data_IF_707656451421
#
_entry.id   IF_707656451421
#
_cell.length_a   1.000
_cell.length_b   1.000
_cell.length_c   1.000
_cell.angle_alpha   90.00
_cell.angle_beta   90.00
_cell.angle_gamma   90.00
#
_symmetry.space_group_name_H-M   'P 1'
#
loop_
_entity.id
_entity.type
_entity.pdbx_description
1 polymer ?
#
# COMPACT_ATOMS: atom_id res chain seq x y z
N UNK A 1 -7.56 37.38 -4.55
CA UNK A 1 -6.19 36.93 -4.92
C UNK A 1 -6.71 35.69 -5.59
N UNK A 2 -6.20 35.01 -6.85
CA UNK A 2 -6.25 33.83 -7.56
C UNK A 2 -5.69 32.46 -6.23
N UNK A 3 -6.52 31.93 -6.10
CA UNK A 3 -6.06 30.78 -5.14
C UNK A 3 -4.85 30.19 -6.21
N UNK A 4 -3.23 29.95 -5.52
CA UNK A 4 -2.83 29.29 -6.32
C UNK A 4 -3.14 27.86 -6.22
N UNK A 5 -3.10 27.25 -7.19
CA UNK A 5 -2.66 26.05 -7.46
C UNK A 5 -1.39 24.76 -7.09
N UNK A 6 -1.88 24.29 -6.67
CA UNK A 6 -1.00 22.65 -5.72
C UNK A 6 -1.06 22.32 -6.51
N UNK A 7 0.05 21.70 -7.25
CA UNK A 7 0.81 20.77 -7.70
C UNK A 7 1.54 19.19 -7.21
N UNK A 8 0.21 18.07 -7.28
CA UNK A 8 0.99 16.78 -7.08
C UNK A 8 1.44 16.15 -8.16
N UNK A 9 2.55 14.89 -8.35
CA UNK A 9 2.66 14.09 -9.11
C UNK A 9 2.02 12.89 -8.48
N UNK A 10 1.37 11.46 -8.67
CA UNK A 10 1.32 10.49 -8.03
C UNK A 10 2.05 9.03 -8.95
N UNK A 11 2.52 8.30 -8.62
CA UNK A 11 2.96 7.60 -9.70
C UNK A 11 2.56 5.95 -8.88
N UNK A 12 1.93 5.21 -10.02
CA UNK A 12 1.45 3.50 -9.45
C UNK A 12 1.90 2.75 -10.57
N UNK A 13 2.46 1.65 -10.12
CA UNK A 13 2.85 -0.07 -11.04
C UNK A 13 1.94 -0.14 -11.86
N UNK A 14 1.87 -0.98 -12.52
CA UNK A 14 0.94 -1.66 -13.72
C UNK A 14 0.33 -3.16 -12.89
N UNK A 15 -0.46 -2.88 -11.71
CA UNK A 15 -1.65 -3.67 -11.05
C UNK A 15 -2.81 -2.66 -10.52
N UNK A 16 -3.81 -3.22 -11.25
CA UNK A 16 -5.22 -2.62 -11.04
C UNK A 16 -5.72 -2.12 -9.55
N UNK A 17 -5.32 -3.25 -8.52
CA UNK A 17 -5.66 -2.65 -7.32
C UNK A 17 -4.62 -1.23 -6.54
N UNK A 18 -3.47 -1.68 -6.58
CA UNK A 18 -2.90 -0.11 -6.62
C UNK A 18 -2.95 0.79 -7.14
N UNK A 19 -3.27 0.58 -8.56
CA UNK A 19 -3.97 1.92 -9.61
C UNK A 19 -5.11 2.13 -8.62
N UNK A 20 -6.27 1.98 -8.37
CA UNK A 20 -7.82 2.44 -8.21
C UNK A 20 -7.03 2.49 -6.56
N UNK A 21 -6.45 2.09 -6.28
CA UNK A 21 -6.76 2.59 -4.29
C UNK A 21 -6.08 3.86 -4.22
N UNK A 22 -4.79 3.95 -4.98
CA UNK A 22 -3.78 5.24 -5.30
C UNK A 22 -4.94 6.68 -5.75
N UNK A 23 -5.34 5.87 -6.61
CA UNK A 23 -6.56 7.26 -7.55
C UNK A 23 -7.50 7.71 -6.86
N UNK A 24 -8.21 6.68 -6.08
CA UNK A 24 -9.67 7.09 -5.04
C UNK A 24 -8.83 8.08 -4.09
N UNK A 25 -8.02 7.65 -3.12
CA UNK A 25 -7.02 8.68 -2.42
C UNK A 25 -7.00 10.23 -3.25
N UNK A 26 -6.51 10.28 -4.51
CA UNK A 26 -6.85 11.37 -4.98
C UNK A 26 -7.74 12.20 -5.07
N UNK A 27 -9.33 11.27 -5.68
CA UNK A 27 -10.26 11.82 -5.66
C UNK A 27 -10.76 12.23 -4.33
N UNK A 28 -10.39 11.62 -3.68
CA UNK A 28 -10.49 12.28 -2.04
C UNK A 28 -9.93 13.70 -1.77
N UNK A 29 -8.57 13.39 -2.14
CA UNK A 29 -7.58 14.90 -2.07
C UNK A 29 -8.07 15.99 -2.56
N UNK A 30 -8.57 15.90 -4.27
CA UNK A 30 -9.10 17.05 -4.85
C UNK A 30 -10.45 17.19 -4.72
N UNK A 31 -11.77 16.89 -3.84
CA UNK A 31 -12.76 16.34 -3.47
C UNK A 31 -12.60 17.53 -2.12
N UNK A 32 -12.17 17.56 -1.09
CA UNK A 32 -11.75 18.25 0.03
C UNK A 32 -11.32 19.27 -0.21
N UNK A 33 -9.96 19.08 -1.19
CA UNK A 33 -9.11 20.39 -1.53
C UNK A 33 -8.94 20.80 -3.03
N UNK A 34 -9.81 21.74 -3.54
CA UNK A 34 -10.03 22.29 -4.80
C UNK A 34 -9.03 22.93 -5.42
N UNK A 35 -7.88 23.59 -4.44
CA UNK A 35 -7.05 23.90 -5.04
C UNK A 35 -5.78 23.01 -5.63
N UNK A 36 -6.18 21.97 -5.22
CA UNK A 36 -5.33 20.82 -5.73
C UNK A 36 -5.06 19.99 -7.05
N UNK A 37 -4.13 19.90 -8.04
CA UNK A 37 -4.20 19.52 -8.97
C UNK A 37 -2.92 18.27 -9.06
N UNK A 38 -3.55 17.11 -9.33
CA UNK A 38 -2.95 15.79 -9.34
C UNK A 38 -2.63 15.34 -11.02
N UNK A 39 -1.37 14.85 -11.13
CA UNK A 39 -1.04 14.13 -12.34
C UNK A 39 -0.46 13.06 -12.21
N UNK A 40 -1.57 11.58 -12.30
CA UNK A 40 -1.13 9.92 -11.82
C UNK A 40 0.13 9.85 -13.11
N UNK A 41 0.60 8.87 -12.72
CA UNK A 41 1.62 8.27 -13.83
C UNK A 41 1.58 6.66 -13.95
N UNK A 42 1.52 6.45 -14.69
CA UNK A 42 1.46 5.06 -14.64
C UNK A 42 2.27 4.33 -15.46
N UNK A 43 3.32 3.38 -14.75
CA UNK A 43 3.96 2.15 -15.50
C UNK A 43 2.77 1.70 -16.80
N UNK A 44 3.50 1.11 -17.53
CA UNK A 44 2.49 0.00 -18.36
C UNK A 44 3.05 -0.73 -19.08
N UNK A 45 2.64 -2.56 -19.44
CA UNK A 45 3.37 -3.46 -19.94
C UNK A 45 2.59 -4.07 -20.96
N UNK A 46 3.09 -3.94 -22.51
CA UNK A 46 2.26 -3.79 -23.49
C UNK A 46 1.42 -2.99 -23.61
N UNK A 47 0.10 -3.12 -22.92
CA UNK A 47 -1.29 -1.83 -22.84
C UNK A 47 -1.42 -1.59 -21.37
N UNK A 48 -2.07 -0.54 -21.23
CA UNK A 48 -3.01 -0.51 -19.61
C UNK A 48 -3.60 -1.40 -19.78
N UNK A 49 -4.17 -1.83 -18.49
CA UNK A 49 -5.48 -2.87 -18.38
C UNK A 49 -7.14 -1.84 -18.73
N UNK A 50 -7.74 -2.57 -18.87
CA UNK A 50 -9.04 -2.23 -19.83
C UNK A 50 -9.62 -1.92 -18.60
N UNK A 51 -9.95 -2.15 -17.25
CA UNK A 51 -10.49 -2.21 -15.75
C UNK A 51 -9.81 -0.57 -15.34
N UNK A 52 -8.68 -0.09 -15.92
CA UNK A 52 -7.48 1.34 -15.36
C UNK A 52 -8.54 1.99 -16.59
N UNK A 53 -8.09 1.96 -17.87
CA UNK A 53 -8.56 2.85 -18.87
C UNK A 53 -10.43 3.02 -18.44
N UNK A 54 -11.63 2.14 -18.23
CA UNK A 54 -12.48 2.58 -18.11
C UNK A 54 -12.88 3.22 -16.89
N UNK A 55 -11.69 3.04 -15.53
CA UNK A 55 -12.06 3.37 -13.80
C UNK A 55 -11.33 5.15 -14.52
N UNK A 56 -10.40 4.98 -15.10
CA UNK A 56 -9.89 6.75 -15.45
C UNK A 56 -10.82 7.48 -16.08
N UNK A 57 -11.86 6.95 -16.82
CA UNK A 57 -12.90 7.88 -17.32
C UNK A 57 -13.68 8.21 -16.68
N UNK A 58 -13.91 8.11 -15.27
CA UNK A 58 -14.72 9.07 -13.78
C UNK A 58 -13.69 10.14 -13.16
N UNK A 59 -12.41 10.49 -13.82
CA UNK A 59 -11.81 11.64 -12.91
C UNK A 59 -12.39 12.81 -12.99
N UNK A 60 -12.56 13.48 -11.67
CA UNK A 60 -12.79 15.03 -11.83
C UNK A 60 -11.64 15.69 -12.72
N UNK A 61 -12.03 17.13 -13.13
CA UNK A 61 -11.00 17.81 -14.29
C UNK A 61 -9.72 18.24 -13.36
N UNK A 62 -9.62 18.02 -11.81
CA UNK A 62 -8.44 18.69 -11.21
C UNK A 62 -7.65 16.85 -11.25
N UNK A 63 -7.84 15.82 -11.89
CA UNK A 63 -7.03 15.02 -11.94
C UNK A 63 -6.39 14.60 -12.94
N UNK A 64 -5.09 14.75 -13.79
CA UNK A 64 -5.02 14.76 -15.13
C UNK A 64 -4.34 12.73 -14.91
N UNK A 65 -3.78 12.52 -16.16
CA UNK A 65 -3.11 10.89 -16.29
C UNK A 65 -2.46 11.42 -16.84
N UNK A 66 -0.91 10.13 -17.08
CA UNK A 66 0.07 10.01 -18.19
C UNK A 66 0.39 8.74 -18.17
N UNK A 67 0.03 8.03 -19.33
CA UNK A 67 0.85 6.68 -19.44
C UNK A 67 2.23 6.64 -19.98
N UNK A 68 3.24 6.00 -19.12
CA UNK A 68 4.70 6.00 -19.39
C UNK A 68 4.68 4.93 -21.03
N UNK A 69 5.64 5.38 -21.84
CA UNK A 69 5.95 4.49 -22.88
C UNK A 69 6.19 2.57 -22.18
N UNK A 70 5.18 1.96 -23.09
CA UNK A 70 4.88 0.82 -22.75
C UNK A 70 6.14 0.02 -22.88
N UNK A 71 6.41 -1.33 -21.50
CA UNK A 71 7.73 -1.97 -21.11
C UNK A 71 6.90 -3.06 -22.54
N UNK A 72 7.57 -3.36 -23.59
CA UNK A 72 7.36 -4.96 -24.09
C UNK A 72 7.21 -6.03 -22.61
N UNK A 73 6.46 -6.65 -22.97
CA UNK A 73 5.99 -8.40 -22.00
C UNK A 73 7.38 -9.42 -22.20
N UNK A 74 7.63 -8.85 -23.88
CA UNK A 74 8.88 -10.28 -24.40
C UNK A 74 10.38 -10.10 -23.43
N UNK A 75 10.55 -8.79 -23.16
CA UNK A 75 11.62 -7.72 -22.92
C UNK A 75 11.58 -8.21 -20.82
N UNK A 76 10.67 -8.71 -20.36
CA UNK A 76 10.47 -8.96 -18.97
C UNK A 76 11.05 -10.45 -18.83
N UNK A 77 11.37 -10.75 -17.81
CA UNK A 77 12.03 -12.19 -17.11
C UNK A 77 11.03 -12.96 -17.15
N UNK A 78 11.01 -13.98 -17.78
CA UNK A 78 10.21 -15.14 -18.42
C UNK A 78 10.31 -16.26 -16.56
N UNK A 79 9.10 -16.85 -16.29
CA UNK A 79 9.14 -17.78 -15.39
C UNK A 79 9.31 -17.39 -13.83
N UNK A 80 9.05 -16.08 -13.65
CA UNK A 80 9.44 -15.52 -12.26
C UNK A 80 8.23 -15.24 -12.22
N UNK A 81 7.80 -14.96 -10.63
CA UNK A 81 6.35 -14.50 -10.54
C UNK A 81 6.52 -12.77 -10.60
N UNK A 82 5.11 -12.71 -10.75
CA UNK A 82 4.01 -11.42 -11.59
C UNK A 82 4.65 -10.27 -10.58
N UNK A 83 4.94 -10.46 -9.31
CA UNK A 83 5.00 -8.90 -9.07
C UNK A 83 6.50 -8.72 -8.98
N UNK A 84 7.82 -9.77 -9.42
CA UNK A 84 8.83 -9.47 -10.24
C UNK A 84 8.65 -8.92 -11.33
N UNK A 85 8.28 -9.41 -12.25
CA UNK A 85 7.46 -8.82 -13.39
C UNK A 85 7.39 -7.37 -13.56
N UNK A 86 6.62 -7.05 -12.60
CA UNK A 86 6.14 -5.59 -12.74
C UNK A 86 7.17 -4.78 -11.94
N UNK A 87 8.22 -5.19 -10.95
CA UNK A 87 9.25 -4.59 -10.26
C UNK A 87 10.29 -4.19 -11.95
N UNK A 88 10.51 -5.26 -12.76
CA UNK A 88 11.35 -4.93 -14.04
C UNK A 88 11.03 -3.72 -14.89
N UNK A 89 9.76 -4.13 -14.88
CA UNK A 89 8.89 -2.92 -15.80
C UNK A 89 8.90 -1.51 -15.24
N UNK A 90 8.47 -1.77 -13.91
CA UNK A 90 8.74 -0.08 -13.12
C UNK A 90 10.35 0.64 -12.98
N UNK A 91 11.25 -0.23 -12.85
CA UNK A 91 12.43 -0.21 -12.95
C UNK A 91 12.93 0.29 -14.59
N UNK A 92 12.72 -0.11 -15.73
CA UNK A 92 12.62 -0.12 -17.31
C UNK A 92 12.13 1.28 -17.59
N UNK A 93 11.04 1.55 -17.26
CA UNK A 93 10.12 2.83 -16.81
C UNK A 93 10.91 4.25 -16.25
N UNK A 94 11.80 4.10 -15.53
CA UNK A 94 12.47 5.37 -14.78
C UNK A 94 13.43 6.16 -15.26
N UNK A 95 13.28 6.13 -16.62
CA UNK A 95 14.41 7.18 -17.34
C UNK A 95 12.70 7.88 -18.07
N UNK A 96 11.94 7.14 -18.64
CA UNK A 96 10.38 7.90 -19.02
C UNK A 96 10.11 8.76 -17.91
N UNK A 97 9.60 7.89 -16.61
CA UNK A 97 9.52 8.65 -15.58
C UNK A 97 10.19 10.19 -15.07
N UNK A 98 11.83 9.94 -15.18
CA UNK A 98 11.88 11.27 -15.05
C UNK A 98 12.37 12.07 -16.55
N UNK A 99 11.50 12.08 -17.74
CA UNK A 99 11.53 12.84 -17.99
C UNK A 99 9.99 13.23 -17.83
N UNK A 100 8.79 12.88 -17.89
CA UNK A 100 7.54 13.61 -17.71
C UNK A 100 7.12 14.08 -16.60
N UNK A 101 8.24 13.54 -15.29
CA UNK A 101 8.57 14.45 -14.18
C UNK A 101 8.79 15.80 -14.58
N UNK A 102 10.09 15.65 -15.38
CA UNK A 102 10.74 16.97 -15.44
C UNK A 102 10.17 18.06 -16.39
N UNK A 103 8.78 17.67 -17.41
CA UNK A 103 8.38 18.22 -18.47
C UNK A 103 7.00 19.06 -17.16
N UNK A 104 6.25 17.93 -16.37
CA UNK A 104 5.99 18.19 -15.07
C UNK A 104 6.36 19.89 -14.39
N UNK A 105 7.42 19.81 -13.59
CA UNK A 105 8.49 20.53 -13.27
C UNK A 105 8.48 22.50 -14.02
N UNK A 106 8.32 21.45 -15.40
CA UNK A 106 8.59 23.01 -16.24
C UNK A 106 7.20 23.72 -16.55
N UNK A 107 6.44 22.98 -16.18
CA UNK A 107 5.06 23.56 -16.05
C UNK A 107 5.08 24.50 -15.87
N UNK A 108 4.00 25.76 -15.73
CA UNK A 108 3.41 27.22 -14.98
C UNK A 108 2.98 26.49 -13.73
N UNK A 109 2.43 25.57 -13.70
CA UNK A 109 1.93 24.92 -12.17
C UNK A 109 3.12 24.54 -11.51
N UNK A 110 3.74 25.10 -10.23
CA UNK A 110 4.30 24.34 -9.63
C UNK A 110 4.45 23.16 -8.74
N UNK A 111 4.99 22.55 -9.23
CA UNK A 111 4.88 21.00 -8.80
C UNK A 111 5.46 20.58 -7.65
N UNK A 112 4.91 20.42 -6.43
CA UNK A 112 5.88 20.45 -4.82
C UNK A 112 5.77 19.29 -4.40
N UNK A 113 5.14 17.91 -4.73
CA UNK A 113 5.40 16.36 -3.74
C UNK A 113 5.18 15.51 -5.16
N UNK A 114 5.85 14.48 -4.91
CA UNK A 114 5.41 13.05 -5.38
C UNK A 114 5.01 12.36 -4.17
N UNK A 115 4.12 11.31 -4.64
CA UNK A 115 3.54 10.34 -4.12
C UNK A 115 3.77 9.20 -4.65
N UNK A 116 4.71 8.59 -4.20
CA UNK A 116 4.66 6.83 -4.69
C UNK A 116 4.49 5.82 -4.04
N UNK A 117 4.08 5.04 -4.89
CA UNK A 117 3.07 3.07 -4.85
C UNK A 117 4.75 2.57 -4.20
N UNK A 118 4.57 1.90 -3.28
CA UNK A 118 5.45 1.53 -2.39
C UNK A 118 6.94 0.56 -2.91
N UNK A 119 6.18 0.05 -4.24
CA UNK A 119 7.27 -0.79 -5.52
C UNK A 119 7.64 0.22 -6.69
N UNK A 120 7.38 1.27 -6.50
CA UNK A 120 7.79 1.96 -7.39
C UNK A 120 8.56 3.53 -6.34
N UNK A 121 9.09 3.12 -5.09
CA UNK A 121 9.86 3.79 -3.90
C UNK A 121 11.36 4.51 -4.68
N UNK A 122 11.47 3.80 -6.19
CA UNK A 122 13.10 4.21 -6.67
C UNK A 122 12.88 5.85 -7.63
N UNK A 123 11.65 5.79 -7.51
CA UNK A 123 11.12 7.42 -8.44
C UNK A 123 11.61 8.58 -6.87
N UNK A 124 11.63 8.41 -5.83
CA UNK A 124 12.06 9.23 -4.22
C UNK A 124 13.07 9.79 -4.71
N UNK A 125 14.87 8.71 -5.28
CA UNK A 125 15.67 9.30 -5.78
C UNK A 125 15.25 10.52 -6.93
N UNK A 126 14.43 10.47 -7.68
CA UNK A 126 14.12 11.38 -9.02
C UNK A 126 13.74 12.75 -7.99
N UNK A 127 12.84 12.14 -7.69
CA UNK A 127 11.86 13.02 -6.60
C UNK A 127 12.74 14.51 -6.10
N UNK A 128 13.98 13.84 -5.65
CA UNK A 128 14.88 14.91 -4.83
C UNK A 128 15.47 15.50 -5.28
N UNK A 129 16.28 15.12 -7.02
CA UNK A 129 17.01 15.56 -7.79
C UNK A 129 15.99 16.99 -8.33
N UNK A 130 14.87 17.18 -8.45
CA UNK A 130 13.39 18.23 -8.59
C UNK A 130 13.00 19.14 -7.53
N UNK A 131 13.95 18.74 -6.52
CA UNK A 131 13.64 19.06 -5.06
C UNK A 131 11.79 19.39 -4.32
N UNK A 132 11.37 17.80 -4.39
CA UNK A 132 10.41 17.59 -4.09
C UNK A 132 9.98 17.23 -3.28
N UNK A 133 8.94 17.23 -2.22
CA UNK A 133 8.81 16.96 -1.43
C UNK A 133 7.91 14.79 -1.77
N UNK A 134 8.54 13.98 -1.18
CA UNK A 134 8.13 12.49 -1.48
C UNK A 134 7.68 11.74 -0.47
N UNK A 135 6.65 10.97 -0.75
CA UNK A 135 5.71 10.41 -0.01
C UNK A 135 5.24 9.35 -0.61
N UNK A 136 5.26 8.14 0.51
CA UNK A 136 4.83 6.83 -0.24
C UNK A 136 3.47 6.86 0.18
N UNK A 137 2.63 6.35 -0.78
CA UNK A 137 0.98 5.80 -0.19
C UNK A 137 1.35 4.70 -0.29
N UNK A 138 0.94 3.74 0.90
CA UNK A 138 1.24 2.40 1.50
C UNK A 138 -0.12 1.93 1.68
N UNK A 139 -0.77 0.80 0.56
CA UNK A 139 -2.36 0.63 0.95
C UNK A 139 -2.16 -0.94 1.45
N UNK A 140 -1.10 -1.55 1.26
CA UNK A 140 -0.99 -2.44 2.68
C UNK A 140 -1.31 -2.28 4.25
N UNK A 141 -1.49 -2.85 5.49
CA UNK A 141 -1.82 -2.59 6.52
C UNK A 141 -0.82 -2.11 7.54
N UNK A 142 -0.59 -1.00 8.42
CA UNK A 142 -0.40 -0.72 8.95
C UNK A 142 1.33 -1.58 9.55
N UNK A 143 0.79 -2.65 10.11
CA UNK A 143 1.40 -3.85 10.31
C UNK A 143 2.68 -3.98 9.67
N UNK A 144 2.28 -4.48 8.22
CA UNK A 144 2.75 -4.35 7.13
C UNK A 144 4.25 -3.41 7.06
N UNK A 145 3.83 -2.43 6.86
CA UNK A 145 4.41 -0.80 7.35
C UNK A 145 5.20 -0.76 8.35
N UNK A 146 5.24 -0.94 9.64
CA UNK A 146 6.10 -1.13 10.83
C UNK A 146 7.39 -2.40 10.49
N UNK A 147 7.06 -4.14 9.82
CA UNK A 147 7.81 -5.04 8.96
C UNK A 147 8.13 -4.68 8.44
N UNK A 148 8.00 -3.68 7.32
CA UNK A 148 9.11 -3.19 6.31
C UNK A 148 9.98 -2.17 6.74
N UNK A 149 9.54 -1.05 7.42
CA UNK A 149 10.47 -0.41 8.66
C UNK A 149 11.55 -1.04 9.48
N UNK A 150 10.90 -2.00 9.54
CA UNK A 150 12.22 -2.65 10.51
C UNK A 150 12.60 -3.86 9.71
N UNK A 151 11.98 -4.46 8.69
CA UNK A 151 12.83 -5.14 7.90
C UNK A 151 14.90 -5.17 7.63
N UNK A 152 15.40 -4.28 7.43
CA UNK A 152 16.70 -4.29 7.70
C UNK A 152 17.49 -4.40 8.54
N UNK A 153 16.47 -4.53 9.69
CA UNK A 153 17.13 -4.88 11.08
C UNK A 153 17.16 -5.84 11.67
N UNK A 154 15.62 -6.63 11.18
CA UNK A 154 15.16 -8.17 11.37
C UNK A 154 16.14 -8.92 10.48
N UNK A 155 16.99 -8.63 8.97
CA UNK A 155 17.81 -8.82 7.68
C UNK A 155 19.17 -9.32 8.62
N UNK A 156 19.55 -8.46 9.85
CA UNK A 156 20.25 -8.45 10.27
C UNK A 156 20.44 -9.48 11.40
N UNK A 157 19.83 -9.15 12.25
CA UNK A 157 19.23 -9.79 13.58
C UNK A 157 19.12 -11.78 13.37
N UNK A 158 18.54 -11.76 12.09
CA UNK A 158 18.33 -13.17 11.95
C UNK A 158 18.74 -14.04 10.70
N UNK A 159 19.76 -14.93 11.13
CA UNK A 159 20.36 -15.63 10.26
C UNK A 159 19.94 -16.59 9.50
N UNK A 160 18.63 -17.90 9.95
CA UNK A 160 18.09 -18.53 9.02
C UNK A 160 16.63 -18.18 8.79
N UNK A 161 16.29 -18.91 7.81
CA UNK A 161 14.55 -18.49 7.34
C UNK A 161 13.77 -18.34 8.13
N UNK A 162 12.76 -17.47 8.46
CA UNK A 162 11.86 -16.76 9.22
C UNK A 162 10.72 -17.65 9.60
N UNK A 163 10.82 -18.67 8.59
CA UNK A 163 9.76 -19.66 8.71
C UNK A 163 10.43 -20.57 9.81
N UNK A 164 11.60 -20.84 9.84
CA UNK A 164 12.29 -21.78 10.52
C UNK A 164 12.74 -21.22 12.40
N UNK A 165 12.65 -20.09 11.88
CA UNK A 165 12.85 -18.99 13.28
C UNK A 165 12.00 -19.68 14.86
N UNK A 166 12.52 -20.03 15.39
CA UNK A 166 12.00 -20.81 16.94
C UNK A 166 10.89 -19.63 17.39
N UNK A 167 11.46 -18.67 17.37
CA UNK A 167 10.59 -18.02 18.89
C UNK A 167 9.60 -16.77 17.52
N UNK A 168 9.10 -16.15 18.28
CA UNK A 168 7.93 -15.43 17.21
C UNK A 168 8.99 -13.97 17.00
N UNK A 169 8.73 -13.21 15.96
CA UNK A 169 9.32 -12.19 15.75
C UNK A 169 8.22 -10.99 16.05
N UNK A 170 9.47 -10.02 16.84
CA UNK A 170 8.75 -9.22 17.45
C UNK A 170 8.85 -7.61 16.68
N UNK A 171 7.61 -7.30 15.85
CA UNK A 171 7.88 -6.10 14.59
C UNK A 171 6.91 -4.66 15.91
N UNK A 172 8.18 -3.71 15.88
CA UNK A 172 7.92 -2.78 16.47
C UNK A 172 6.02 -2.16 16.67
N UNK A 173 5.77 -1.83 17.61
CA UNK A 173 4.38 -1.63 18.32
C UNK A 173 3.18 -2.84 17.45
N UNK A 174 3.42 -3.92 17.33
CA UNK A 174 2.48 -4.68 16.55
C UNK A 174 2.22 -5.95 17.34
N UNK A 175 1.77 -7.27 17.54
CA UNK A 175 1.83 -7.93 18.11
C UNK A 175 2.66 -9.08 17.17
N UNK A 176 3.09 -10.44 18.48
CA UNK A 176 4.46 -10.95 18.02
C UNK A 176 3.96 -11.82 16.36
N UNK A 177 4.16 -11.98 15.69
CA UNK A 177 4.09 -12.77 14.53
C UNK A 177 5.26 -14.25 14.68
N UNK A 178 4.99 -15.27 14.34
CA UNK A 178 5.65 -16.09 13.40
C UNK A 178 5.95 -16.20 12.47
N UNK A 179 7.39 -16.40 11.63
CA UNK A 179 7.59 -16.33 10.62
C UNK A 179 6.83 -17.32 9.20
N UNK A 180 6.13 -18.50 9.49
CA UNK A 180 5.08 -18.33 8.79
C UNK A 180 4.14 -17.81 7.95
N UNK A 181 3.81 -16.75 9.34
CA UNK A 181 2.61 -15.76 9.16
C UNK A 181 3.18 -14.72 8.23
N UNK A 182 4.35 -14.24 7.90
CA UNK A 182 5.21 -13.28 7.22
C UNK A 182 4.61 -13.00 5.67
N UNK A 183 4.42 -12.09 5.29
CA UNK A 183 4.52 -11.92 3.69
C UNK A 183 5.16 -13.44 3.35
N UNK A 184 4.58 -13.71 1.73
CA UNK A 184 5.00 -14.63 1.23
C UNK A 184 6.66 -14.11 0.17
N UNK A 185 6.62 -13.25 0.26
CA UNK A 185 8.17 -12.64 -0.37
C UNK A 185 9.17 -12.86 0.48
N UNK A 186 8.68 -12.81 1.58
CA UNK A 186 9.76 -12.98 3.04
C UNK A 186 9.80 -14.63 3.05
N UNK A 187 9.46 -15.39 2.91
CA UNK A 187 9.42 -16.69 2.99
C UNK A 187 10.51 -18.02 2.40
N UNK A 188 11.19 -16.92 1.96
CA UNK A 188 12.80 -17.74 1.50
C UNK A 188 13.53 -16.35 1.27
N UNK A 189 14.88 -16.10 2.05
CA UNK A 189 15.38 -15.04 2.01
C UNK A 189 16.73 -15.02 1.35
N UNK A 190 17.25 -16.33 0.24
CA UNK A 190 17.55 -16.10 -0.76
C UNK A 190 17.28 -15.93 -2.23
N UNK A 191 15.87 -15.86 -2.06
CA UNK A 191 14.98 -15.40 -3.40
C UNK A 191 15.50 -13.84 -3.77
N UNK A 192 15.93 -13.60 -5.22
CA UNK A 192 15.70 -12.17 -5.96
C UNK A 192 14.60 -11.48 -5.26
N UNK A 193 13.46 -11.82 -5.07
CA UNK A 193 12.27 -11.49 -4.51
C UNK A 193 12.55 -10.70 -3.41
N UNK A 194 13.03 -11.62 -2.09
CA UNK A 194 13.51 -10.95 -0.99
C UNK A 194 14.62 -9.89 -0.95
N UNK A 195 15.36 -9.86 -1.67
CA UNK A 195 16.98 -9.10 -2.12
C UNK A 195 15.94 -7.59 -2.43
N UNK A 196 15.23 -7.77 -3.68
CA UNK A 196 14.41 -6.32 -3.81
C UNK A 196 13.63 -5.97 -3.21
N UNK A 197 12.91 -6.96 -2.18
CA UNK A 197 11.95 -6.23 -1.02
C UNK A 197 12.61 -5.18 0.34
N UNK A 198 13.85 -5.59 -0.05
CA UNK A 198 15.13 -5.80 1.77
C UNK A 198 15.41 -4.31 0.71
N UNK A 199 15.77 -4.30 -0.41
CA UNK A 199 16.46 -3.21 -1.17
C UNK A 199 15.76 -1.92 -0.79
N UNK A 200 14.18 -2.46 -1.77
CA UNK A 200 12.84 -1.16 -1.27
C UNK A 200 13.20 -0.41 0.25
N UNK A 201 12.80 -1.88 0.94
CA UNK A 201 12.78 -1.46 2.66
C UNK A 201 14.02 -0.36 3.53
N UNK A 202 14.96 -0.31 2.78
CA UNK A 202 16.34 0.46 3.13
C UNK A 202 15.93 2.57 2.36
N UNK A 203 15.11 2.25 1.09
CA UNK A 203 14.24 3.34 0.95
C UNK A 203 13.82 4.30 1.63
N UNK A 204 12.53 3.75 2.67
CA UNK A 204 11.76 4.16 2.87
C UNK A 204 12.10 5.24 3.49
N UNK A 205 13.20 5.62 4.15
CA UNK A 205 13.87 6.07 4.67
C UNK A 205 14.14 7.65 4.12
N UNK A 206 13.81 7.63 2.38
CA UNK A 206 13.88 8.52 1.63
C UNK A 206 12.42 9.45 1.69
N UNK A 207 11.52 8.69 1.74
CA UNK A 207 10.19 9.31 1.90
C UNK A 207 9.77 10.59 3.32
N UNK A 208 9.76 11.69 3.66
CA UNK A 208 9.03 12.58 4.06
C UNK A 208 7.66 12.06 4.91
N UNK A 209 7.27 10.84 4.50
CA UNK A 209 6.11 10.41 5.30
C UNK A 209 5.27 9.26 4.39
N UNK A 210 4.64 8.65 5.18
CA UNK A 210 3.72 7.43 5.07
C UNK A 210 1.94 8.09 5.05
N UNK A 211 1.81 7.78 3.56
CA UNK A 211 0.13 8.00 3.69
C UNK A 211 -0.65 6.41 3.52
N UNK A 212 -1.05 6.11 4.43
CA UNK A 212 -1.40 4.86 5.31
C UNK A 212 -3.11 4.48 4.88
N UNK A 213 -3.70 3.67 3.98
CA UNK A 213 -4.87 3.73 3.85
C UNK A 213 -5.34 2.67 5.00
N UNK A 214 -6.92 3.28 5.83
CA UNK A 214 -7.24 2.07 6.34
C UNK A 214 -8.58 1.81 5.66
N UNK A 215 -9.58 0.33 5.93
CA UNK A 215 -10.30 0.26 5.19
C UNK A 215 -11.43 0.48 5.58
N UNK A 216 -12.84 0.93 5.80
CA UNK A 216 -13.87 0.92 6.56
C UNK A 216 -14.91 0.30 6.45
N UNK A 217 -14.64 -0.53 5.77
CA UNK A 217 -15.75 -1.73 4.66
C UNK A 217 -15.52 -3.22 5.03
N UNK A 218 -14.58 -3.20 5.91
CA UNK A 218 -14.66 -4.23 7.23
C UNK A 218 -15.58 -4.34 8.33
N UNK A 219 -15.67 -2.82 8.56
CA UNK A 219 -16.50 -2.45 9.93
C UNK A 219 -18.04 -3.03 10.03
N UNK A 220 -18.21 -4.33 10.21
CA UNK A 220 -19.74 -4.16 10.68
C UNK A 220 -20.16 -6.22 10.07
N UNK A 221 -19.06 -6.53 9.17
CA UNK A 221 -19.25 -7.94 9.05
C UNK A 221 -18.33 -8.91 10.06
N UNK A 222 -18.62 -9.60 10.41
CA UNK A 222 -17.70 -11.01 10.97
C UNK A 222 -16.77 -11.77 9.71
N UNK A 223 -15.94 -11.97 9.76
CA UNK A 223 -14.92 -12.65 8.93
C UNK A 223 -14.16 -13.79 9.06
N UNK A 224 -14.25 -14.61 8.32
CA UNK A 224 -13.65 -16.18 8.23
C UNK A 224 -12.48 -15.25 7.51
N UNK A 225 -10.74 -15.76 7.79
CA UNK A 225 -9.68 -15.14 7.30
C UNK A 225 -9.22 -16.58 6.19
N UNK A 226 -9.19 -16.64 4.61
CA UNK A 226 -8.36 -17.42 3.91
C UNK A 226 -7.41 -17.13 3.24
N UNK A 227 -6.28 -16.64 3.94
CA UNK A 227 -5.44 -16.46 3.38
C UNK A 227 -4.61 -17.19 1.97
N UNK A 228 -4.35 -16.36 1.04
CA UNK A 228 -3.68 -17.07 -0.16
C UNK A 228 -2.07 -16.55 -0.42
N UNK A 229 -2.14 -15.46 -0.76
CA UNK A 229 -0.71 -14.93 -1.60
C UNK A 229 -0.52 -13.38 -0.65
N UNK A 230 0.50 -13.03 -1.25
CA UNK A 230 1.46 -11.63 -0.75
C UNK A 230 1.23 -11.62 0.99
N UNK A 231 0.96 -10.33 1.98
CA UNK A 231 0.48 -10.42 2.64
C UNK A 231 -0.69 -10.97 3.91
N UNK A 232 -1.46 -11.73 3.15
CA UNK A 232 -2.44 -12.22 3.81
C UNK A 232 -2.68 -13.43 4.82
N UNK A 233 -1.62 -13.87 4.88
CA UNK A 233 -1.59 -14.10 6.35
C UNK A 233 -1.00 -13.49 7.60
N UNK A 234 -0.18 -12.74 7.43
CA UNK A 234 -0.15 -11.59 8.08
C UNK A 234 -1.70 -10.97 8.32
N UNK A 235 -2.38 -10.66 7.76
CA UNK A 235 -3.20 -9.82 7.91
C UNK A 235 -4.05 -10.67 8.88
N UNK A 236 -4.79 -11.84 8.35
CA UNK A 236 -4.94 -12.99 9.45
C UNK A 236 -4.76 -12.85 10.49
N UNK A 237 -3.38 -12.91 10.91
CA UNK A 237 -2.87 -13.28 12.50
C UNK A 237 -3.42 -11.61 12.84
N UNK A 238 -3.20 -10.50 12.15
CA UNK A 238 -3.44 -9.10 12.70
C UNK A 238 -5.35 -9.29 13.06
N UNK A 239 -5.95 -10.00 12.29
CA UNK A 239 -7.43 -9.53 12.43
C UNK A 239 -7.87 -10.94 13.67
N UNK A 240 -7.10 -12.24 13.40
CA UNK A 240 -7.99 -12.80 14.14
C UNK A 240 -6.83 -12.70 15.79
N UNK A 241 -5.97 -12.21 16.12
CA UNK A 241 -5.03 -12.41 16.98
C UNK A 241 -4.85 -10.92 17.82
N UNK A 242 -4.86 -10.15 17.29
CA UNK A 242 -4.82 -8.34 17.29
C UNK A 242 -6.23 -7.99 17.56
N UNK A 243 -6.91 -7.51 16.70
CA UNK A 243 -8.03 -7.51 16.48
C UNK A 243 -9.18 -8.17 17.16
N UNK A 244 -8.99 -9.93 16.90
CA UNK A 244 -10.14 -10.58 17.72
C UNK A 244 -11.45 -10.15 16.76
N UNK A 245 -11.37 -9.93 15.23
CA UNK A 245 -12.65 -9.83 14.64
C UNK A 245 -12.78 -10.38 13.56
N UNK A 246 -12.05 -11.64 13.49
CA UNK A 246 -12.16 -12.72 12.93
C UNK A 246 -11.91 -14.20 13.19
N UNK A 247 -12.31 -15.19 12.51
CA UNK A 247 -11.82 -16.68 12.59
C UNK A 247 -11.00 -17.04 11.23
N UNK A 248 -10.03 -18.14 11.75
CA UNK A 248 -9.17 -18.54 11.06
C UNK A 248 -9.31 -20.12 10.97
N UNK A 249 -9.74 -20.66 9.82
CA UNK A 249 -10.09 -22.28 9.76
C UNK A 249 -8.54 -22.80 10.28
N UNK A 250 -8.44 -23.84 10.17
CA UNK A 250 -6.92 -24.32 10.89
C UNK A 250 -7.29 -25.38 9.23
N UNK A 251 -5.56 -25.74 8.90
CA UNK A 251 -5.17 -25.74 7.66
C UNK A 251 -4.24 -27.07 7.69
N UNK A 252 -4.41 -28.53 7.13
CA UNK A 252 -3.84 -29.58 7.59
C UNK A 252 -2.04 -29.08 6.88
N UNK A 253 -1.14 -30.00 6.62
CA UNK A 253 0.20 -30.12 6.36
C UNK A 253 0.23 -29.88 4.94
N UNK A 254 -0.89 -30.50 4.39
CA UNK A 254 -0.97 -30.13 2.75
C UNK A 254 -1.33 -28.70 2.47
N UNK A 255 -1.99 -28.02 3.73
CA UNK A 255 -2.44 -26.28 3.31
C UNK A 255 -3.80 -26.92 3.02
N UNK A 256 -4.53 -27.69 3.02
CA UNK A 256 -6.24 -28.13 3.06
C UNK A 256 -6.86 -27.68 4.65
N UNK A 257 -7.73 -27.27 4.24
CA UNK A 257 -8.71 -26.88 5.50
C UNK A 257 -9.93 -28.07 5.05
N UNK A 258 -10.17 -28.84 6.33
CA UNK A 258 -10.94 -29.94 6.10
C UNK A 258 -12.48 -29.60 6.18
N UNK A 259 -13.67 -30.47 5.17
CA UNK A 259 -15.11 -30.30 5.55
C UNK A 259 -15.19 -29.91 6.99
N UNK A 260 -14.95 -30.60 7.86
CA UNK A 260 -15.39 -30.36 9.25
C UNK A 260 -14.87 -29.52 9.84
N UNK A 261 -13.59 -28.92 9.31
CA UNK A 261 -13.69 -27.77 10.13
C UNK A 261 -14.19 -26.43 10.08
N UNK A 262 -13.85 -26.50 8.33
CA UNK A 262 -14.90 -25.62 7.82
C UNK A 262 -16.46 -25.08 8.06
N UNK A 263 -17.21 -26.54 8.72
CA UNK A 263 -18.27 -26.35 8.69
C UNK A 263 -18.61 -25.93 10.41
N UNK A 264 -17.19 -26.06 11.25
CA UNK A 264 -17.17 -26.04 12.70
C UNK A 264 -17.21 -24.49 12.54
N UNK A 265 -15.95 -24.08 11.55
CA UNK A 265 -15.99 -22.63 11.88
C UNK A 265 -17.13 -22.01 11.38
N UNK A 266 -17.46 -21.68 10.67
CA UNK A 266 -19.23 -21.04 9.84
C UNK A 266 -19.89 -21.49 11.40
N UNK A 267 -20.21 -22.34 11.55
CA UNK A 267 -21.41 -22.63 13.23
C UNK A 267 -20.57 -21.58 14.03
N UNK A 268 -19.44 -21.37 14.12
CA UNK A 268 -19.14 -20.85 15.45
C UNK A 268 -19.38 -19.48 15.14
N UNK A 269 -18.83 -18.68 13.98
CA UNK A 269 -19.01 -17.46 13.30
C UNK A 269 -20.71 -17.45 13.67
N UNK A 270 -21.45 -17.65 13.28
CA UNK A 270 -23.08 -17.63 12.87
C UNK A 270 -23.34 -17.87 13.95
N UNK A 271 -23.47 -18.32 14.73
CA UNK A 271 -24.54 -19.07 16.14
C UNK A 271 -23.26 -19.54 17.32
N UNK A 272 -21.84 -19.81 17.24
CA UNK A 272 -21.17 -19.82 18.51
C UNK A 272 -21.08 -18.10 19.39
N UNK A 273 -20.52 -18.53 20.70
CA UNK A 273 -20.23 -16.98 21.84
C UNK A 273 -19.06 -16.44 20.72
N UNK A 274 -18.26 -16.94 20.55
CA UNK A 274 -16.87 -16.38 19.83
C UNK A 274 -17.27 -15.23 18.55
N UNK A 275 -18.63 -15.93 17.82
CA UNK A 275 -18.66 -15.45 17.20
C UNK A 275 -19.43 -14.34 17.40
N UNK A 276 -20.78 -14.27 18.38
CA UNK A 276 -21.36 -12.83 18.92
C UNK A 276 -20.17 -12.18 19.75
N UNK A 277 -19.03 -12.52 20.25
CA UNK A 277 -18.07 -11.53 20.61
C UNK A 277 -17.34 -11.06 19.46
N UNK A 278 -17.31 -11.36 18.08
CA UNK A 278 -16.35 -11.22 17.24
C UNK A 278 -17.53 -9.69 16.99
N UNK A 279 -18.45 -10.37 16.37
CA UNK A 279 -19.69 -9.20 16.17
C UNK A 279 -20.05 -7.96 17.06
N UNK A 280 -19.69 -8.18 18.35
CA UNK A 280 -19.15 -6.63 18.93
C UNK A 280 -18.31 -6.07 18.57
N UNK A 281 -17.09 -6.73 18.43
CA UNK A 281 -16.05 -6.00 18.38
C UNK A 281 -15.82 -5.30 16.96
N UNK A 282 -16.67 -5.69 15.94
CA UNK A 282 -16.60 -5.38 14.68
C UNK A 282 -17.37 -4.39 14.34
N UNK A 283 -18.26 -4.02 15.46
CA UNK A 283 -19.01 -2.48 15.86
C UNK A 283 -18.51 -1.77 16.19
N UNK A 284 -17.97 -1.90 17.33
CA UNK A 284 -16.90 -1.21 17.87
C UNK A 284 -15.65 -0.84 17.33
N UNK A 285 -15.14 -1.65 16.22
CA UNK A 285 -14.04 -1.33 15.47
C UNK A 285 -14.65 -0.05 14.54
N UNK A 286 -16.12 -0.14 13.71
CA UNK A 286 -16.68 0.32 13.00
C UNK A 286 -17.15 1.96 13.31
N UNK A 287 -17.49 1.88 14.69
CA UNK A 287 -17.71 3.08 15.59
C UNK A 287 -16.29 3.79 15.65
N UNK A 288 -15.05 3.13 15.59
CA UNK A 288 -13.95 3.95 16.00
C UNK A 288 -13.72 4.31 14.34
N UNK A 289 -13.58 3.97 13.19
CA UNK A 289 -13.14 4.62 12.47
C UNK A 289 -14.15 5.50 11.92
N UNK A 290 -14.92 5.51 11.70
CA UNK A 290 -16.25 6.48 11.41
C UNK A 290 -15.92 7.53 12.48
N UNK A 291 -15.40 7.30 13.96
CA UNK A 291 -14.65 8.39 14.62
C UNK A 291 -13.47 9.01 14.08
N UNK A 292 -13.24 8.19 13.65
CA UNK A 292 -11.52 8.82 12.67
C UNK A 292 -11.64 9.58 12.19
N UNK A 293 -12.87 9.27 10.84
CA UNK A 293 -13.68 10.33 9.43
C UNK A 293 -14.12 11.63 10.30
N UNK A 294 -13.94 11.78 11.01
CA UNK A 294 -14.84 12.92 11.37
C UNK A 294 -13.93 14.26 11.41
N UNK A 295 -14.64 15.64 11.41
CA UNK A 295 -14.10 16.43 11.03
C UNK A 295 -12.99 17.07 12.10
N UNK A 296 -12.65 16.44 13.30
CA UNK A 296 -11.60 16.70 14.34
C UNK A 296 -11.22 15.30 14.58
N UNK A 297 -11.47 14.02 13.55
CA UNK A 297 -10.77 12.77 13.94
C UNK A 297 -9.81 12.52 13.48
N UNK A 298 -9.01 11.54 13.61
CA UNK A 298 -7.40 11.23 13.77
C UNK A 298 -7.08 11.04 12.43
N UNK A 299 -7.63 10.57 11.29
CA UNK A 299 -7.47 10.31 9.80
C UNK A 299 -7.56 11.60 8.84
N UNK A 300 -8.64 12.70 9.27
CA UNK A 300 -8.63 13.41 8.67
C UNK A 300 -7.59 14.95 9.34
N UNK A 301 -7.51 14.72 10.55
CA UNK A 301 -6.59 15.71 10.96
C UNK A 301 -5.09 15.46 10.52
N UNK A 302 -4.57 14.09 10.27
CA UNK A 302 -3.72 13.49 9.45
C UNK A 302 -3.52 14.26 8.40
N UNK A 303 -5.04 14.09 7.13
CA UNK A 303 -4.42 14.51 6.16
C UNK A 303 -4.39 15.89 5.80
N UNK A 304 -4.94 16.76 6.81
CA UNK A 304 -4.98 18.22 7.41
C UNK A 304 -3.17 18.21 7.16
N UNK A 305 -2.77 17.99 8.31
CA UNK A 305 -1.38 17.97 8.74
C UNK A 305 -0.36 17.74 6.90
N UNK A 306 -0.64 16.57 6.69
CA UNK A 306 0.05 16.65 5.22
C UNK A 306 -0.15 17.88 4.37
N UNK A 307 -1.39 18.35 4.04
CA UNK A 307 -1.71 19.28 3.72
C UNK A 307 -0.83 20.92 3.65
N UNK A 308 -1.25 20.75 5.31
CA UNK A 308 0.04 22.09 5.93
C UNK A 308 1.20 21.75 5.15
N UNK A 309 1.65 21.19 4.92
CA UNK A 309 3.31 20.28 4.89
C UNK A 309 3.44 20.68 3.35
N UNK A 310 2.31 20.29 2.74
CA UNK A 310 2.69 20.89 1.28
C UNK A 310 2.54 21.99 0.78
N UNK A 311 1.60 22.51 1.30
CA UNK A 311 1.21 24.38 1.44
C UNK A 311 2.20 24.94 2.03
N UNK A 312 3.10 24.66 2.80
CA UNK A 312 4.12 25.33 3.89
C UNK A 312 5.28 25.19 2.74
N UNK A 313 5.86 24.07 2.39
CA UNK A 313 6.76 23.61 0.92
C UNK A 313 6.90 25.04 -0.10
N UNK A 314 5.61 24.87 -0.54
CA UNK A 314 4.91 25.57 -1.79
C UNK A 314 5.59 27.03 -1.58
N UNK A 315 5.22 27.63 -0.36
CA UNK A 315 5.61 28.90 -0.01
C UNK A 315 6.83 28.86 0.02
N UNK A 316 7.70 28.62 0.64
CA UNK A 316 9.58 28.21 0.41
C UNK A 316 10.09 28.48 -0.92
N UNK A 317 9.15 27.25 -2.01
CA UNK A 317 9.30 27.05 -3.14
C UNK A 317 9.44 28.18 -4.53
N UNK A 318 8.59 29.42 -3.89
CA UNK A 318 8.02 30.35 -5.10
C UNK A 318 8.05 31.90 -4.19
#
# INVERSE_FOLDING_TARGET
METKITHIAVVSIPAFSHQASIVEFCKRLVHFHHNFHVTCIFTTIDSPPQATITFLQSLPPNIDYIFLPPINKQDLPKGVPLSLQISHAVSQSLPSFHHALQSLCSSNNPLVALIADPFANETLEIAKEFNLLSYIYFPPSAMTLSLFLHLPTLHEEVSCEYKDYKEAIHIPGCLPIHGNDLPEHLQDRSSLSYELILERCKRFSLAHGFLVNSFSEIEGVPMITWPLFAEQRMNAVLLTKGLKVALRPKFNDNDIAEKKEIAEVIKELMLGEEGHGISQRIEELKYVALSALKEDGSSTRALSQFITDIENFLRHKV
#
